data_IF_165890476880
#
_entry.id   IF_165890476880
#
_cell.length_a   1.000
_cell.length_b   1.000
_cell.length_c   1.000
_cell.angle_alpha   90.00
_cell.angle_beta   90.00
_cell.angle_gamma   90.00
#
_symmetry.space_group_name_H-M   'P 1'
#
loop_
_entity.id
_entity.type
_entity.pdbx_description
1 polymer ?
#
# COMPACT_ATOMS: atom_id res chain seq x y z
N UNK A 1 11.12 -14.75 -34.14
CA UNK A 1 10.51 -14.10 -33.24
C UNK A 1 9.13 -14.49 -32.77
N UNK A 2 9.21 -14.91 -31.60
CA UNK A 2 7.59 -15.45 -30.80
C UNK A 2 6.20 -14.04 -31.65
N UNK A 3 5.36 -14.86 -31.96
CA UNK A 3 4.45 -14.33 -32.70
C UNK A 3 3.28 -13.32 -31.72
N UNK A 4 3.34 -12.33 -31.57
CA UNK A 4 2.73 -11.64 -30.86
C UNK A 4 0.93 -11.20 -31.52
N UNK A 5 -0.18 -11.17 -30.63
CA UNK A 5 -1.40 -10.64 -31.19
C UNK A 5 -1.37 -9.10 -31.16
N UNK A 6 -2.17 -8.75 -31.76
CA UNK A 6 -2.59 -7.06 -31.57
C UNK A 6 -2.89 -6.69 -30.81
N UNK A 7 -3.73 -7.36 -29.72
CA UNK A 7 -3.92 -6.82 -28.23
C UNK A 7 -2.87 -6.55 -27.57
N UNK A 8 -1.33 -7.66 -27.52
CA UNK A 8 -0.20 -7.65 -26.70
C UNK A 8 0.62 -6.59 -27.18
N UNK A 9 0.68 -6.23 -28.68
CA UNK A 9 0.78 -5.29 -29.00
C UNK A 9 0.48 -3.57 -28.36
N UNK A 10 -0.52 -3.38 -29.02
CA UNK A 10 -1.28 -2.43 -27.90
C UNK A 10 -1.31 -1.97 -26.78
N UNK A 11 -1.28 -3.38 -25.64
CA UNK A 11 -0.71 -3.75 -24.56
C UNK A 11 0.36 -2.75 -23.93
N UNK A 12 1.73 -3.25 -24.86
CA UNK A 12 2.62 -2.83 -24.44
C UNK A 12 3.15 -1.00 -25.12
N UNK A 13 2.31 -1.09 -25.89
CA UNK A 13 2.77 0.72 -26.69
C UNK A 13 2.04 1.48 -25.01
N UNK A 14 0.94 0.82 -24.11
CA UNK A 14 0.53 1.61 -23.75
C UNK A 14 1.54 1.87 -22.02
N UNK A 15 2.06 0.17 -21.83
CA UNK A 15 3.07 0.55 -20.62
C UNK A 15 4.46 1.57 -20.96
N UNK A 16 4.59 1.42 -22.51
CA UNK A 16 5.80 2.22 -22.68
C UNK A 16 5.34 3.53 -23.04
N UNK A 17 4.18 3.78 -23.01
CA UNK A 17 3.59 4.84 -23.12
C UNK A 17 3.91 5.82 -21.74
N UNK A 18 3.13 5.13 -21.33
CA UNK A 18 2.82 5.89 -19.72
C UNK A 18 4.05 6.21 -18.79
N UNK A 19 5.11 5.74 -18.60
CA UNK A 19 6.79 6.25 -18.02
C UNK A 19 6.92 7.36 -18.27
N UNK A 20 6.67 7.40 -19.98
CA UNK A 20 7.11 9.22 -20.17
C UNK A 20 6.22 10.31 -20.36
N UNK A 21 5.14 10.27 -19.70
CA UNK A 21 4.20 11.32 -19.28
C UNK A 21 4.68 11.94 -18.16
N UNK A 22 4.71 10.84 -17.17
CA UNK A 22 5.32 11.17 -15.66
C UNK A 22 6.26 12.39 -15.75
N UNK A 23 5.78 13.22 -14.79
CA UNK A 23 7.18 14.18 -14.04
C UNK A 23 8.51 13.10 -13.96
N UNK A 24 9.02 14.45 -14.16
CA UNK A 24 10.83 13.75 -14.66
C UNK A 24 11.67 13.45 -13.02
N UNK A 25 10.89 13.61 -11.95
CA UNK A 25 11.14 13.36 -10.85
C UNK A 25 10.61 12.49 -9.98
N UNK A 26 9.43 11.58 -10.75
CA UNK A 26 8.57 10.49 -10.36
C UNK A 26 9.50 9.28 -11.06
N UNK A 27 9.61 8.17 -10.04
CA UNK A 27 9.73 7.39 -10.21
C UNK A 27 8.81 5.73 -10.69
N UNK A 28 8.71 5.46 -12.01
CA UNK A 28 8.41 4.22 -12.33
C UNK A 28 8.93 3.24 -12.48
N UNK A 29 8.15 2.12 -11.36
CA UNK A 29 8.70 1.02 -11.07
C UNK A 29 7.79 -0.45 -11.56
N UNK A 30 8.11 -0.84 -12.41
CA UNK A 30 7.52 -2.10 -13.05
C UNK A 30 7.86 -3.31 -12.20
N UNK A 31 6.93 -4.07 -12.05
CA UNK A 31 7.19 -5.29 -11.20
C UNK A 31 8.15 -6.47 -12.11
N UNK A 32 8.88 -7.35 -10.91
CA UNK A 32 9.33 -8.10 -11.29
C UNK A 32 8.44 -9.40 -12.25
N UNK A 33 6.92 -9.17 -11.49
CA UNK A 33 6.80 -10.22 -12.09
C UNK A 33 5.04 -10.29 -12.76
N UNK A 34 3.94 -10.35 -13.01
CA UNK A 34 3.10 -9.96 -13.41
C UNK A 34 1.92 -9.95 -11.86
N UNK A 35 1.95 -9.26 -11.32
CA UNK A 35 1.01 -9.20 -10.30
C UNK A 35 -0.36 -8.60 -10.10
N UNK A 36 -0.79 -8.27 -11.41
CA UNK A 36 -2.19 -7.72 -11.47
C UNK A 36 -1.80 -6.20 -11.54
N UNK A 37 -0.70 -5.68 -11.67
CA UNK A 37 -0.35 -4.49 -11.46
C UNK A 37 0.45 -3.56 -12.90
N UNK A 38 0.74 -2.87 -13.30
CA UNK A 38 1.70 -2.87 -14.53
C UNK A 38 3.16 -1.71 -14.33
N UNK A 39 2.74 -1.49 -12.57
CA UNK A 39 3.88 -0.76 -11.99
C UNK A 39 3.59 0.24 -10.64
N UNK A 40 4.54 0.33 -10.11
CA UNK A 40 4.36 1.83 -9.31
C UNK A 40 5.08 2.87 -9.54
N UNK A 41 4.26 3.68 -9.23
CA UNK A 41 4.94 5.13 -8.91
C UNK A 41 5.25 6.18 -7.62
N UNK A 42 6.90 6.46 -7.35
CA UNK A 42 7.23 7.15 -6.46
C UNK A 42 7.40 8.42 -6.59
N UNK A 43 6.87 8.77 -5.78
CA UNK A 43 7.09 10.72 -6.20
C UNK A 43 7.83 11.16 -5.06
N UNK A 44 9.00 11.86 -6.01
CA UNK A 44 10.22 12.39 -5.40
C UNK A 44 10.39 13.54 -5.85
N UNK A 45 9.94 14.61 -5.16
CA UNK A 45 9.83 15.79 -5.35
C UNK A 45 10.07 16.78 -4.03
N UNK A 46 9.31 18.07 -4.11
CA UNK A 46 10.01 18.91 -3.19
C UNK A 46 8.14 19.16 -2.52
N UNK A 47 7.24 18.45 -2.99
CA UNK A 47 5.97 18.41 -2.54
C UNK A 47 5.95 17.88 -1.20
N UNK A 48 4.81 18.19 -0.33
CA UNK A 48 4.21 16.99 0.52
C UNK A 48 3.78 15.71 0.50
N UNK A 49 3.84 15.50 -1.23
CA UNK A 49 3.68 13.94 -1.31
C UNK A 49 4.87 13.06 -1.42
N UNK A 50 5.91 14.23 -1.68
CA UNK A 50 7.52 13.33 -1.47
C UNK A 50 7.62 11.94 -0.89
N UNK A 51 7.59 10.58 -1.10
CA UNK A 51 7.93 9.86 -0.69
C UNK A 51 6.53 8.55 -1.04
N UNK A 52 5.61 9.81 -1.07
CA UNK A 52 4.68 8.51 -1.42
C UNK A 52 4.49 8.00 -2.99
N UNK A 53 3.82 6.61 -2.46
CA UNK A 53 3.66 5.92 -3.90
C UNK A 53 1.95 5.79 -4.51
N UNK A 54 2.41 5.42 -5.42
CA UNK A 54 1.15 4.80 -5.46
C UNK A 54 0.93 3.65 -6.73
N UNK A 55 0.48 2.82 -6.69
CA UNK A 55 0.07 1.34 -7.89
C UNK A 55 -0.39 2.17 -9.65
N UNK A 56 -0.09 1.83 -10.37
CA UNK A 56 -0.71 2.12 -11.87
C UNK A 56 -1.27 0.63 -12.35
N UNK A 57 -2.53 0.61 -13.09
CA UNK A 57 -3.10 -0.46 -13.62
C UNK A 57 -3.16 0.34 -15.17
N UNK A 58 -2.51 -0.18 -16.23
CA UNK A 58 -2.37 0.35 -17.42
C UNK A 58 -4.21 -0.23 -18.30
N UNK A 59 -4.32 0.48 -19.08
CA UNK A 59 -5.63 -1.03 -19.83
C UNK A 59 -5.42 0.02 -21.53
N UNK A 60 -5.02 -0.57 -21.98
CA UNK A 60 -4.91 -0.26 -23.54
C UNK A 60 -6.20 -0.69 -24.44
N UNK A 61 -6.43 -0.14 -25.46
CA UNK A 61 -7.48 -0.39 -26.91
C UNK A 61 -6.75 0.65 -27.93
N UNK A 62 -6.88 -0.15 -28.89
CA UNK A 62 -6.95 1.07 -30.20
C UNK A 62 -8.30 2.16 -30.41
N UNK A 63 -9.13 2.00 -29.62
CA UNK A 63 -10.02 3.32 -29.29
C UNK A 63 -10.92 2.62 -28.14
N UNK A 64 -11.44 3.51 -27.17
CA UNK A 64 -12.02 3.70 -26.30
C UNK A 64 -13.85 3.78 -26.94
N UNK A 65 -14.76 3.01 -26.06
CA UNK A 65 -15.90 3.22 -26.08
C UNK A 65 -16.26 4.72 -25.32
N UNK A 66 -16.61 5.70 -25.77
CA UNK A 66 -17.50 6.57 -24.77
C UNK A 66 -18.66 6.77 -25.06
N UNK A 67 -19.14 6.97 -23.64
CA UNK A 67 -20.72 7.03 -23.29
C UNK A 67 -20.89 8.49 -22.35
N UNK A 68 -21.98 9.33 -22.89
CA UNK A 68 -22.15 10.18 -21.37
C UNK A 68 -20.96 10.77 -20.67
N UNK A 69 -19.96 11.58 -21.78
CA UNK A 69 -18.43 11.90 -21.64
C UNK A 69 -17.87 10.69 -20.34
N UNK A 70 -17.99 9.47 -20.79
CA UNK A 70 -17.15 8.62 -20.09
C UNK A 70 -16.49 7.35 -21.00
N UNK A 71 -15.02 6.93 -19.99
CA UNK A 71 -15.02 5.71 -21.35
C UNK A 71 -15.56 4.72 -20.46
N UNK A 72 -15.65 3.82 -21.45
CA UNK A 72 -16.04 2.54 -20.48
C UNK A 72 -15.31 1.61 -20.58
N UNK A 73 -14.62 0.80 -19.40
CA UNK A 73 -13.76 0.11 -19.55
C UNK A 73 -14.20 -1.08 -18.36
N UNK A 74 -14.04 -2.64 -18.92
CA UNK A 74 -14.44 -3.61 -18.25
C UNK A 74 -13.26 -4.01 -17.65
N UNK A 75 -13.42 -4.84 -16.09
CA UNK A 75 -12.71 -5.35 -15.58
C UNK A 75 -12.91 -6.84 -15.06
N UNK A 76 -11.97 -7.38 -14.26
CA UNK A 76 -12.22 -8.59 -13.28
C UNK A 76 -12.75 -8.08 -12.15
N UNK A 77 -13.67 -8.71 -11.53
CA UNK A 77 -14.16 -8.19 -9.83
C UNK A 77 -12.59 -8.72 -8.98
N UNK A 78 -11.79 -9.83 -9.15
CA UNK A 78 -10.80 -10.73 -8.52
C UNK A 78 -9.53 -9.16 -8.41
N UNK A 79 -9.35 -8.40 -10.13
CA UNK A 79 -8.43 -7.68 -10.09
C UNK A 79 -8.86 -6.27 -9.25
N UNK A 80 -10.04 -5.77 -9.55
CA UNK A 80 -10.64 -4.65 -8.69
C UNK A 80 -10.37 -4.60 -7.97
N UNK A 81 -10.91 -6.37 -6.55
CA UNK A 81 -10.85 -6.09 -5.21
C UNK A 81 -9.19 -6.31 -4.74
N UNK A 82 -8.50 -6.76 -5.86
CA UNK A 82 -6.78 -6.33 -5.16
C UNK A 82 -6.48 -5.85 -5.86
N UNK A 83 -6.84 -4.11 -6.36
CA UNK A 83 -6.18 -2.74 -6.32
C UNK A 83 -7.04 -2.33 -5.73
N UNK A 84 -8.06 -2.48 -5.06
CA UNK A 84 -8.81 -1.91 -3.65
C UNK A 84 -8.30 -2.28 -2.12
N UNK A 85 -7.43 -3.64 -2.31
CA UNK A 85 -6.76 -3.94 -1.14
C UNK A 85 -5.55 -3.91 -0.97
N UNK A 86 -5.10 -2.91 -1.86
CA UNK A 86 -3.59 -2.14 -1.74
C UNK A 86 -3.44 -1.29 -0.43
N UNK A 87 -2.32 -1.06 0.15
CA UNK A 87 -2.02 -0.14 1.05
C UNK A 87 -1.36 1.28 0.22
N UNK A 88 -1.39 1.18 -1.00
CA UNK A 88 -0.98 2.45 -1.82
C UNK A 88 -2.71 2.38 -2.56
N UNK A 89 -2.82 3.52 -3.26
CA UNK A 89 -4.25 3.93 -4.22
C UNK A 89 -3.74 3.06 -5.19
N UNK A 90 -4.45 2.50 -6.29
CA UNK A 90 -4.02 2.30 -7.68
C UNK A 90 -4.78 3.05 -8.59
N UNK A 91 -4.18 3.93 -9.59
CA UNK A 91 -4.28 4.77 -10.45
C UNK A 91 -4.50 3.80 -11.91
N UNK A 92 -5.64 4.02 -12.10
CA UNK A 92 -6.34 3.67 -13.66
C UNK A 92 -5.83 4.47 -14.78
N UNK A 93 -4.85 4.09 -15.67
CA UNK A 93 -4.63 4.65 -16.73
C UNK A 93 -5.48 3.95 -18.19
N UNK A 94 -5.95 4.37 -18.77
CA UNK A 94 -6.75 4.23 -19.89
C UNK A 94 -6.07 4.82 -21.27
N UNK A 95 -4.92 3.69 -22.21
CA UNK A 95 -4.45 4.17 -23.14
C UNK A 95 -5.20 4.27 -24.38
N UNK A 96 -5.23 5.81 -25.14
CA UNK A 96 -5.84 4.55 -27.12
C UNK A 96 -4.32 5.18 -27.85
N UNK A 97 -4.19 3.94 -28.24
CA UNK A 97 -3.54 3.70 -29.43
C UNK A 97 -3.66 4.45 -30.51
N UNK A 98 -4.48 4.82 -31.02
CA UNK A 98 -5.16 5.28 -32.69
C UNK A 98 -4.59 6.99 -32.26
N UNK A 99 -5.20 7.42 -31.47
CA UNK A 99 -4.96 9.10 -30.69
C UNK A 99 -3.53 9.14 -29.88
N UNK A 100 -2.70 8.18 -29.47
CA UNK A 100 -1.70 8.23 -28.61
C UNK A 100 -1.99 9.31 -27.15
N UNK A 101 -3.49 9.28 -27.03
CA UNK A 101 -3.74 10.11 -25.42
C UNK A 101 -4.09 8.98 -24.21
N UNK A 102 -4.15 9.01 -23.54
CA UNK A 102 -4.81 8.40 -22.50
C UNK A 102 -5.38 9.23 -21.03
N UNK A 103 -6.54 8.66 -20.43
CA UNK A 103 -7.31 9.48 -19.32
C UNK A 103 -6.33 8.65 -17.99
N UNK A 104 -6.96 9.26 -16.95
CA UNK A 104 -6.86 8.23 -15.48
C UNK A 104 -8.18 9.08 -14.40
N UNK A 105 -7.90 7.79 -13.48
CA UNK A 105 -8.66 8.29 -12.42
C UNK A 105 -8.04 6.96 -11.23
N UNK A 106 -8.39 7.47 -9.88
CA UNK A 106 -8.12 7.13 -8.91
C UNK A 106 -9.44 5.56 -8.90
N UNK A 107 -8.67 4.43 -8.57
CA UNK A 107 -10.20 3.30 -8.48
C UNK A 107 -10.80 3.21 -7.39
N UNK A 108 -10.37 3.83 -6.19
CA UNK A 108 -11.27 4.13 -5.40
C UNK A 108 -12.12 5.27 -5.35
N UNK A 109 -12.13 6.33 -6.05
CA UNK A 109 -12.61 7.34 -6.81
C UNK A 109 -14.32 6.67 -7.96
N UNK A 110 -13.52 6.22 -8.78
CA UNK A 110 -14.86 5.29 -9.75
C UNK A 110 -15.89 4.25 -8.69
N UNK A 111 -15.25 3.75 -8.03
CA UNK A 111 -16.45 3.33 -6.68
C UNK A 111 -17.08 3.86 -5.80
N UNK A 112 -16.31 4.82 -5.53
CA UNK A 112 -17.43 5.71 -4.39
C UNK A 112 -18.62 6.11 -5.37
N UNK A 113 -18.39 6.21 -6.51
CA UNK A 113 -19.70 6.96 -7.30
C UNK A 113 -21.03 6.00 -7.99
N UNK A 114 -19.97 4.82 -7.79
CA UNK A 114 -20.80 3.17 -7.88
C UNK A 114 -21.03 2.02 -6.87
N UNK A 115 -21.23 1.90 -5.42
CA UNK A 115 -20.78 1.21 -5.06
C UNK A 115 -21.48 -0.42 -5.20
N UNK A 116 -22.62 -0.18 -6.10
CA UNK A 116 -23.09 -1.52 -6.44
C UNK A 116 -22.63 -1.81 -7.50
N UNK A 117 -21.31 -1.59 -7.76
CA UNK A 117 -20.35 -2.17 -8.33
C UNK A 117 -19.61 -3.65 -7.66
N UNK A 118 -19.39 -3.12 -6.35
CA UNK A 118 -18.93 -4.02 -5.66
C UNK A 118 -19.61 -5.28 -5.12
N UNK A 119 -21.54 -5.16 -5.21
CA UNK A 119 -22.26 -5.85 -4.33
C UNK A 119 -22.63 -6.85 -5.64
N UNK A 120 -22.83 -6.31 -6.92
CA UNK A 120 -23.22 -7.61 -8.08
C UNK A 120 -22.34 -8.97 -8.11
N UNK A 121 -22.75 -9.76 -8.03
CA UNK A 121 -22.00 -10.95 -7.89
C UNK A 121 -21.71 -11.45 -9.47
N UNK A 122 -21.20 -10.47 -10.29
CA UNK A 122 -20.25 -10.31 -11.82
C UNK A 122 -19.13 -10.76 -11.68
N UNK A 123 -18.70 -11.31 -12.31
CA UNK A 123 -17.12 -12.05 -12.42
C UNK A 123 -16.54 -10.53 -12.87
N UNK A 124 -16.70 -10.11 -13.92
CA UNK A 124 -16.81 -8.57 -14.72
C UNK A 124 -17.44 -7.36 -14.34
N UNK A 125 -16.88 -6.49 -13.72
CA UNK A 125 -17.48 -4.83 -13.57
C UNK A 125 -17.17 -3.90 -14.71
N UNK A 126 -17.95 -3.00 -15.16
CA UNK A 126 -17.73 -1.85 -16.07
C UNK A 126 -17.22 -0.85 -14.99
N UNK A 127 -15.79 0.09 -14.84
CA UNK A 127 -16.15 1.46 -14.35
C UNK A 127 -16.25 2.53 -15.65
N UNK A 128 -16.31 3.43 -14.89
CA UNK A 128 -16.86 4.86 -15.78
C UNK A 128 -15.60 5.49 -15.67
N UNK A 129 -14.70 6.10 -16.46
CA UNK A 129 -13.51 6.95 -16.49
C UNK A 129 -14.11 8.47 -17.15
N UNK A 130 -13.86 9.37 -16.26
CA UNK A 130 -14.50 10.89 -16.86
C UNK A 130 -13.25 10.79 -18.14
N UNK A 131 -13.44 11.55 -19.21
CA UNK A 131 -12.86 12.09 -20.37
C UNK A 131 -12.33 13.21 -19.85
N UNK A 132 -12.73 14.02 -19.11
CA UNK A 132 -12.18 15.24 -18.35
C UNK A 132 -10.52 15.05 -17.95
N UNK A 133 -10.58 13.64 -17.38
CA UNK A 133 -9.08 13.40 -16.57
C UNK A 133 -8.07 12.93 -17.62
N UNK A 134 -7.81 14.02 -18.27
CA UNK A 134 -7.10 13.20 -19.33
C UNK A 134 -5.62 13.33 -18.54
N UNK A 135 -4.64 12.37 -19.37
CA UNK A 135 -3.30 12.08 -18.89
C UNK A 135 -2.21 13.34 -19.84
N UNK A 136 -2.08 14.53 -19.31
CA UNK A 136 -1.18 15.16 -19.79
C UNK A 136 0.09 15.98 -18.44
N UNK A 137 0.41 17.15 -18.60
CA UNK A 137 1.42 17.97 -17.97
C UNK A 137 0.20 18.40 -16.16
N UNK A 138 -0.73 18.60 -17.23
CA UNK A 138 -1.32 19.82 -15.98
C UNK A 138 -2.21 18.74 -14.89
N UNK A 139 -2.38 17.44 -15.23
CA UNK A 139 -3.06 16.51 -13.91
C UNK A 139 -2.21 16.07 -12.89
N UNK A 140 -0.58 16.13 -13.33
CA UNK A 140 0.13 15.69 -11.83
C UNK A 140 0.40 16.51 -10.92
N UNK A 141 0.04 17.77 -10.95
CA UNK A 141 -0.37 18.23 -9.51
C UNK A 141 -1.35 17.91 -8.74
N UNK A 142 -2.95 17.96 -9.62
CA UNK A 142 -3.63 17.55 -8.96
C UNK A 142 -3.92 15.96 -8.16
N UNK A 143 -3.11 15.30 -9.28
CA UNK A 143 -3.37 13.93 -9.25
C UNK A 143 -2.16 13.29 -7.23
N UNK A 144 -1.13 13.82 -7.39
CA UNK A 144 0.05 14.08 -6.22
C UNK A 144 -1.04 14.78 -4.98
N UNK A 145 -1.66 15.73 -4.81
CA UNK A 145 -2.37 16.29 -4.02
C UNK A 145 -3.98 15.66 -3.35
N UNK A 146 -4.29 14.39 -4.50
CA UNK A 146 -5.57 13.73 -4.30
C UNK A 146 -4.78 12.60 -3.49
N UNK A 147 -3.42 12.57 -3.98
CA UNK A 147 -3.04 11.23 -3.33
C UNK A 147 -2.45 11.54 -1.78
N UNK A 148 -1.86 12.59 -1.28
CA UNK A 148 -1.51 12.95 0.10
C UNK A 148 -2.73 13.31 0.69
N UNK A 149 -4.17 13.89 -0.13
CA UNK A 149 -5.27 13.90 0.80
C UNK A 149 -5.63 12.50 1.10
N UNK A 150 -5.95 11.86 0.25
CA UNK A 150 -6.34 10.31 0.87
C UNK A 150 -5.62 9.51 1.53
N UNK A 151 -4.10 10.12 1.82
CA UNK A 151 -3.16 9.32 3.00
C UNK A 151 -3.79 9.94 4.37
N UNK A 152 -3.95 11.26 4.06
CA UNK A 152 -3.90 12.10 5.54
C UNK A 152 -5.89 11.67 5.74
N UNK A 153 -6.47 11.48 4.96
CA UNK A 153 -7.55 10.38 5.02
C UNK A 153 -7.27 9.35 5.92
N UNK A 154 -7.10 8.64 5.94
CA UNK A 154 -6.70 7.54 6.52
C UNK A 154 -5.95 7.93 7.66
N UNK A 155 -4.45 8.66 7.96
CA UNK A 155 -4.56 9.09 9.05
C UNK A 155 -5.34 9.63 9.85
N UNK A 156 -6.34 10.34 9.57
CA UNK A 156 -6.55 10.87 10.40
C UNK A 156 -8.39 9.82 10.84
N UNK A 157 -8.81 8.68 10.19
CA UNK A 157 -9.51 8.35 10.71
C UNK A 157 -8.88 7.09 11.88
N UNK A 158 -7.46 6.79 11.93
CA UNK A 158 -6.78 6.16 12.75
C UNK A 158 -6.57 6.82 14.43
N UNK A 159 -6.23 7.97 13.92
CA UNK A 159 -6.00 9.39 15.11
C UNK A 159 -7.69 9.16 15.93
N UNK A 160 -8.50 9.44 15.02
CA UNK A 160 -10.08 9.34 15.63
C UNK A 160 -10.81 8.46 15.97
N UNK A 161 -10.42 7.23 15.64
CA UNK A 161 -10.47 5.94 16.65
C UNK A 161 -9.44 5.65 17.47
N UNK A 162 -8.81 6.43 17.82
CA UNK A 162 -7.71 6.22 18.58
C UNK A 162 -7.10 4.77 18.65
N UNK A 163 -6.84 4.40 17.28
CA UNK A 163 -5.95 2.81 16.68
C UNK A 163 -4.49 3.58 16.20
N UNK A 164 -3.80 4.20 16.63
CA UNK A 164 -2.55 5.00 16.62
C UNK A 164 -1.54 3.78 17.07
N UNK A 165 -2.00 3.69 18.75
CA UNK A 165 -0.66 3.07 19.56
C UNK A 165 -1.18 1.28 18.37
N UNK A 166 -2.22 0.65 17.83
CA UNK A 166 -2.10 -0.64 17.44
C UNK A 166 -0.86 -0.51 16.15
N UNK A 167 -0.92 0.68 15.56
CA UNK A 167 -0.34 0.66 14.09
C UNK A 167 1.47 0.65 14.36
N UNK A 168 1.67 1.92 15.72
CA UNK A 168 3.22 1.88 16.50
C UNK A 168 3.44 0.39 16.85
N UNK A 169 2.54 -0.58 17.58
CA UNK A 169 3.11 -1.65 17.99
C UNK A 169 3.14 -2.78 16.88
N UNK A 170 1.78 -2.81 15.91
CA UNK A 170 2.77 -3.55 14.85
C UNK A 170 3.76 -3.27 13.88
N UNK A 171 4.12 -1.91 13.92
CA UNK A 171 5.38 -1.60 13.17
C UNK A 171 6.89 -2.00 14.09
N UNK A 172 6.79 -1.67 15.34
CA UNK A 172 7.65 -2.32 15.99
C UNK A 172 8.21 -3.22 16.00
N UNK A 173 6.80 -4.56 16.21
CA UNK A 173 7.05 -5.98 16.26
C UNK A 173 7.38 -6.41 14.56
N UNK A 174 7.05 -5.83 13.73
CA UNK A 174 7.43 -6.12 12.46
C UNK A 174 8.79 -5.92 12.39
N UNK A 175 9.83 -4.93 12.61
CA UNK A 175 10.87 -4.50 12.61
C UNK A 175 12.14 -5.26 13.40
N UNK A 176 11.10 -5.31 14.97
CA UNK A 176 11.93 -7.00 15.74
C UNK A 176 12.13 -7.79 14.91
N UNK A 177 10.98 -8.48 14.38
CA UNK A 177 11.10 -9.79 13.52
C UNK A 177 11.97 -9.44 12.18
N UNK A 178 11.89 -8.88 11.54
CA UNK A 178 13.40 -8.31 10.62
C UNK A 178 14.18 -8.52 11.25
N UNK A 179 14.73 -7.82 12.13
CA UNK A 179 16.04 -7.75 12.61
C UNK A 179 16.59 -9.44 12.93
N UNK A 180 15.37 -10.30 13.64
CA UNK A 180 16.03 -11.35 14.10
C UNK A 180 16.11 -12.51 13.52
N UNK A 181 15.44 -12.16 11.89
CA UNK A 181 15.76 -12.66 10.34
C UNK A 181 17.07 -12.44 10.22
N UNK A 182 17.38 -11.11 10.22
CA UNK A 182 18.69 -11.00 9.57
C UNK A 182 19.73 -11.32 10.73
N UNK A 183 19.77 -11.41 12.08
CA UNK A 183 20.62 -11.86 12.77
C UNK A 183 20.73 -13.17 12.53
N UNK A 184 19.59 -13.74 12.60
CA UNK A 184 19.73 -15.54 11.84
C UNK A 184 20.34 -15.95 11.35
N UNK A 185 20.13 -14.85 9.98
CA UNK A 185 20.89 -15.40 8.50
C UNK A 185 22.27 -14.98 8.91
N UNK A 186 22.57 -14.04 9.62
CA UNK A 186 24.57 -14.01 9.85
C UNK A 186 25.15 -15.01 10.78
N UNK A 187 24.04 -15.31 11.23
CA UNK A 187 24.77 -16.35 12.71
C UNK A 187 24.77 -17.67 12.06
N UNK A 188 24.25 -17.49 11.18
CA UNK A 188 24.46 -19.31 9.97
C UNK A 188 26.27 -19.35 9.13
N UNK A 189 26.46 -17.89 8.69
CA UNK A 189 26.99 -18.04 7.95
C UNK A 189 28.50 -17.90 8.40
N UNK A 190 28.84 -17.36 10.10
CA UNK A 190 29.64 -17.69 10.97
C UNK A 190 29.56 -18.99 11.46
N UNK A 191 30.89 -19.82 11.09
CA UNK A 191 30.71 -21.27 11.69
C UNK A 191 31.79 -20.66 13.36
N UNK A 192 30.32 -20.31 14.26
CA UNK A 192 30.57 -19.65 15.65
C UNK A 192 29.77 -21.18 16.39
N UNK A 193 30.88 -21.63 17.12
CA UNK A 193 30.51 -23.11 17.92
C UNK A 193 29.84 -22.48 19.06
N UNK A 194 28.94 -21.21 19.34
CA UNK A 194 28.10 -20.89 20.34
C UNK A 194 27.05 -20.62 20.32
N UNK A 195 26.66 -20.79 19.18
CA UNK A 195 24.48 -20.93 19.17
C UNK A 195 24.25 -22.13 17.95
N UNK A 196 23.49 -22.80 18.74
CA UNK A 196 22.80 -24.32 18.23
C UNK A 196 22.36 -23.86 16.99
N UNK A 197 22.69 -24.32 15.74
CA UNK A 197 21.83 -23.90 14.65
C UNK A 197 20.35 -24.47 14.43
N UNK A 198 19.88 -25.08 15.67
CA UNK A 198 18.31 -25.47 15.71
C UNK A 198 17.90 -24.27 16.29
N UNK A 199 18.25 -23.43 17.18
CA UNK A 199 18.02 -22.74 17.92
C UNK A 199 17.73 -21.36 16.91
N UNK A 200 18.54 -20.79 16.27
CA UNK A 200 18.40 -19.62 14.99
C UNK A 200 17.81 -20.35 14.50
N UNK A 201 17.37 -21.68 14.01
CA UNK A 201 16.23 -22.02 13.02
C UNK A 201 14.68 -21.37 13.97
N UNK A 202 14.94 -22.43 15.07
CA UNK A 202 13.56 -22.09 15.83
C UNK A 202 13.03 -20.33 16.10
N UNK A 203 14.32 -19.64 16.20
CA UNK A 203 13.98 -17.68 16.12
C UNK A 203 13.60 -17.46 15.02
N UNK A 204 14.04 -17.68 14.16
CA UNK A 204 13.89 -17.14 12.46
C UNK A 204 12.48 -18.03 12.10
N UNK A 205 11.97 -19.26 12.61
CA UNK A 205 10.65 -19.31 12.48
C UNK A 205 9.72 -18.36 13.52
N UNK A 206 9.88 -18.54 14.55
CA UNK A 206 9.12 -17.53 15.26
C UNK A 206 9.16 -15.86 14.88
N UNK A 207 10.22 -15.53 14.29
CA UNK A 207 10.19 -14.19 13.91
C UNK A 207 8.87 -14.15 12.07
N UNK A 208 8.85 -14.77 11.57
CA UNK A 208 7.87 -15.41 10.62
C UNK A 208 6.74 -15.57 11.12
N UNK A 209 6.16 -16.02 12.13
CA UNK A 209 4.99 -16.49 12.96
C UNK A 209 4.88 -15.08 13.24
N UNK A 210 5.54 -14.10 13.58
CA UNK A 210 5.09 -12.84 14.35
C UNK A 210 4.56 -11.96 13.63
N UNK A 211 5.17 -11.79 12.14
CA UNK A 211 4.69 -11.05 11.50
C UNK A 211 3.35 -11.26 10.89
N UNK A 212 2.92 -12.65 11.06
CA UNK A 212 1.50 -12.76 10.37
C UNK A 212 0.73 -12.54 11.53
N UNK A 213 0.59 -12.61 13.25
CA UNK A 213 0.02 -12.41 14.09
C UNK A 213 0.06 -10.76 14.01
N UNK A 214 0.77 -10.04 13.78
CA UNK A 214 1.09 -8.99 14.19
C UNK A 214 -0.05 -8.13 12.94
N UNK A 215 0.05 -8.71 11.74
CA UNK A 215 -1.21 -8.05 10.68
C UNK A 215 -2.18 -8.41 10.74
N UNK A 216 -2.38 -9.91 11.70
CA UNK A 216 -3.60 -9.81 11.82
C UNK A 216 -4.62 -9.22 12.77
N UNK A 217 -3.46 -9.37 13.60
CA UNK A 217 -3.65 -8.27 15.13
C UNK A 217 -3.96 -6.85 14.72
N UNK A 218 -3.11 -5.99 13.79
CA UNK A 218 -3.60 -5.23 13.48
C UNK A 218 -4.82 -4.70 12.61
N UNK A 219 -5.09 -5.53 11.75
CA UNK A 219 -6.64 -5.94 11.04
C UNK A 219 -7.51 -5.87 11.94
N UNK A 220 -7.09 -6.56 12.68
CA UNK A 220 -9.17 -6.33 13.72
C UNK A 220 -9.11 -5.41 14.47
N UNK A 221 -7.51 -4.76 14.98
CA UNK A 221 -7.41 -3.71 15.86
C UNK A 221 -8.24 -2.41 15.00
N UNK A 222 -8.02 -2.12 13.96
CA UNK A 222 -8.20 -1.11 13.14
C UNK A 222 -9.38 -1.46 12.37
N UNK A 223 -9.90 -2.73 12.38
CA UNK A 223 -11.94 -3.26 11.91
C UNK A 223 -12.71 -2.37 13.43
N UNK A 224 -12.29 -3.05 14.43
CA UNK A 224 -12.71 -2.97 15.61
C UNK A 224 -13.16 -1.20 16.02
N UNK A 225 -11.73 -0.67 15.37
CA UNK A 225 -11.92 0.75 15.67
C UNK A 225 -12.90 1.87 14.87
N UNK A 226 -13.05 0.99 13.78
CA UNK A 226 -13.61 1.67 12.38
C UNK A 226 -12.88 2.08 11.43
N UNK A 227 -11.67 1.70 11.54
CA UNK A 227 -10.44 2.07 10.88
C UNK A 227 -9.88 1.44 10.04
N UNK A 228 -10.78 0.68 9.63
CA UNK A 228 -10.13 -0.59 8.68
C UNK A 228 -9.28 0.10 7.40
N UNK A 229 -7.90 -0.13 7.41
CA UNK A 229 -7.39 0.22 6.07
C UNK A 229 -7.19 -1.50 5.32
N UNK A 230 -7.74 -1.28 4.37
CA UNK A 230 -7.66 -2.26 2.97
C UNK A 230 -6.57 -2.86 2.88
N UNK A 231 -6.12 -4.17 2.94
CA UNK A 231 -5.16 -4.62 2.30
C UNK A 231 -4.40 -5.37 3.80
N UNK A 232 -4.25 -5.17 4.95
CA UNK A 232 -3.37 -5.66 5.75
C UNK A 232 -4.24 -7.49 5.96
N UNK A 233 -4.90 -7.71 5.74
CA UNK A 233 -5.34 -9.21 6.24
C UNK A 233 -4.66 -9.94 4.54
N UNK A 234 -4.87 -9.82 3.56
CA UNK A 234 -4.63 -9.65 2.75
C UNK A 234 -2.99 -9.75 2.34
N UNK A 235 -2.38 -8.79 2.86
CA UNK A 235 -1.10 -8.86 3.16
C UNK A 235 -0.34 -10.12 3.97
N UNK A 236 -1.20 -10.11 5.42
CA UNK A 236 -1.08 -10.98 6.54
C UNK A 236 -1.08 -12.73 5.54
N UNK A 237 -2.33 -12.83 5.34
CA UNK A 237 -2.51 -14.20 4.32
C UNK A 237 -1.30 -14.22 3.24
N UNK A 238 -1.05 -13.59 2.18
CA UNK A 238 -0.11 -13.75 1.23
C UNK A 238 1.34 -13.98 1.70
N UNK A 239 1.86 -13.10 2.66
CA UNK A 239 2.83 -13.36 3.18
C UNK A 239 2.80 -14.96 3.99
N UNK A 240 2.08 -15.80 4.87
CA UNK A 240 1.62 -16.48 5.70
C UNK A 240 1.52 -17.54 4.42
N UNK A 241 0.70 -17.67 3.78
CA UNK A 241 0.53 -18.58 2.22
C UNK A 241 2.52 -18.40 1.62
N UNK A 242 2.92 -17.38 1.54
CA UNK A 242 4.59 -17.90 1.03
C UNK A 242 4.95 -18.31 1.89
N UNK A 243 5.59 -18.55 3.13
CA UNK A 243 5.69 -19.18 4.24
C UNK A 243 6.07 -20.75 4.66
N UNK A 244 4.30 -21.27 3.54
CA UNK A 244 4.32 -22.26 3.13
C UNK A 244 4.98 -23.03 2.37
N UNK A 245 6.08 -22.50 1.26
CA UNK A 245 7.46 -22.72 0.78
C UNK A 245 8.12 -23.03 1.33
N UNK A 246 8.21 -23.12 2.67
CA UNK A 246 9.60 -23.46 3.52
C UNK A 246 9.44 -23.93 4.93
N UNK A 247 8.05 -23.52 5.37
CA UNK A 247 7.48 -24.13 6.83
C UNK A 247 6.46 -24.64 6.64
N UNK A 248 6.25 -26.14 6.48
CA UNK A 248 5.40 -27.10 6.53
C UNK A 248 4.04 -27.05 7.86
N UNK A 249 3.24 -26.75 7.34
CA UNK A 249 1.44 -26.29 7.90
C UNK A 249 1.72 -25.01 8.57
N UNK A 250 2.41 -24.02 8.19
CA UNK A 250 2.73 -22.88 8.73
C UNK A 250 1.65 -22.05 9.25
N UNK A 251 0.52 -22.07 8.27
CA UNK A 251 -0.68 -21.60 8.82
C UNK A 251 -1.54 -21.88 10.75
N UNK A 252 -1.49 -23.79 10.36
CA UNK A 252 -2.13 -23.94 11.71
C UNK A 252 -0.87 -23.62 13.08
N UNK A 253 0.76 -23.56 12.88
CA UNK A 253 1.78 -22.82 13.22
C UNK A 253 1.41 -21.38 14.10
N UNK A 254 0.78 -20.51 13.00
CA UNK A 254 0.34 -19.10 13.23
C UNK A 254 -0.38 -19.36 14.52
N UNK A 255 -1.62 -20.49 14.26
CA UNK A 255 -2.91 -20.35 15.13
C UNK A 255 -2.18 -20.65 16.31
N UNK A 256 -1.34 -21.62 16.40
CA UNK A 256 -1.19 -22.58 17.52
C UNK A 256 -0.23 -21.17 18.60
N UNK A 257 -1.14 -21.52 19.73
CA UNK A 257 -0.27 -20.70 21.14
C UNK A 257 0.13 -21.41 21.88
N UNK A 258 1.28 -21.89 22.30
CA UNK A 258 1.91 -22.69 23.28
C UNK A 258 3.65 -23.49 22.85
N UNK A 259 4.39 -24.20 23.65
CA UNK A 259 5.37 -24.42 23.21
C UNK A 259 5.85 -25.68 22.07
N UNK A 260 6.31 -26.66 21.06
CA UNK A 260 6.44 -27.72 21.02
C UNK A 260 5.22 -27.84 19.68
N UNK A 261 5.35 -26.77 19.19
CA UNK A 261 4.79 -27.54 17.47
C UNK A 261 5.94 -27.69 16.51
N UNK A 262 5.65 -28.79 16.52
CA UNK A 262 6.75 -29.72 15.68
C UNK A 262 6.33 -29.19 13.91
N UNK A 263 7.15 -28.22 13.06
CA UNK A 263 7.14 -28.95 12.05
C UNK A 263 8.08 -28.82 11.50
N UNK A 264 8.51 -28.50 10.14
CA UNK A 264 9.76 -29.58 9.19
C UNK A 264 9.61 -27.59 8.69
N UNK A 265 10.93 -27.40 8.32
CA UNK A 265 11.56 -26.78 7.79
C UNK A 265 12.40 -27.17 6.28
N UNK A 266 12.15 -26.65 5.06
CA UNK A 266 12.95 -26.86 3.74
C UNK A 266 14.30 -25.65 4.02
N UNK A 267 15.30 -25.85 4.63
CA UNK A 267 16.47 -24.78 5.01
C UNK A 267 16.84 -24.51 3.33
N UNK A 268 16.92 -24.54 1.93
CA UNK A 268 17.03 -24.14 1.16
C UNK A 268 15.93 -23.32 0.43
N UNK A 269 14.96 -23.56 0.53
CA UNK A 269 13.56 -22.69 0.35
C UNK A 269 13.28 -22.14 1.33
N UNK A 270 13.70 -21.39 2.33
CA UNK A 270 14.00 -20.86 3.68
C UNK A 270 15.15 -19.35 2.75
N UNK A 271 15.99 -20.08 2.90
CA UNK A 271 17.36 -19.12 2.17
C UNK A 271 16.99 -18.89 0.80
N UNK A 272 16.51 -19.27 0.29
CA UNK A 272 16.11 -18.59 -1.17
C UNK A 272 15.11 -17.61 -1.08
N UNK A 273 14.14 -17.44 0.22
CA UNK A 273 13.15 -16.84 0.11
C UNK A 273 13.30 -15.75 0.66
N UNK A 274 14.11 -15.56 1.49
CA UNK A 274 14.43 -14.99 2.59
C UNK A 274 14.36 -13.58 2.16
N UNK A 275 15.17 -13.19 0.97
CA UNK A 275 15.37 -11.94 0.45
C UNK A 275 13.84 -11.09 0.34
N UNK A 276 13.30 -11.86 -0.61
CA UNK A 276 11.69 -11.56 -1.11
C UNK A 276 11.54 -11.33 0.10
N UNK A 277 11.42 -12.52 1.56
CA UNK A 277 10.07 -12.43 2.42
C UNK A 277 10.69 -10.72 2.92
N UNK A 278 11.81 -10.30 3.70
CA UNK A 278 12.24 -9.63 4.01
C UNK A 278 11.71 -7.87 3.20
N UNK A 279 12.26 -7.69 1.72
CA UNK A 279 11.49 -7.03 1.25
C UNK A 279 9.67 -6.76 1.55
N UNK A 280 9.23 -7.89 1.17
CA UNK A 280 7.91 -7.49 1.65
C UNK A 280 7.45 -6.71 2.68
N UNK A 281 7.85 -7.34 3.92
CA UNK A 281 8.00 -6.83 4.95
C UNK A 281 8.41 -5.79 5.65
N UNK A 282 9.72 -5.25 5.06
CA UNK A 282 10.13 -4.04 4.91
C UNK A 282 9.06 -2.50 4.33
N UNK A 283 8.28 -2.83 3.21
CA UNK A 283 7.55 -2.33 2.23
C UNK A 283 6.22 -1.84 3.24
N UNK A 284 6.16 -3.09 4.09
CA UNK A 284 5.06 -2.63 5.00
C UNK A 284 5.08 -1.91 6.03
N UNK A 285 6.25 -2.18 6.74
CA UNK A 285 6.98 -1.25 8.04
C UNK A 285 7.36 0.05 7.47
N UNK A 286 7.88 0.67 6.34
CA UNK A 286 7.70 1.57 5.44
C UNK A 286 6.36 2.44 5.06
N UNK A 287 5.22 2.10 5.35
CA UNK A 287 4.01 2.58 4.94
C UNK A 287 3.25 2.84 6.07
N UNK A 288 3.20 1.78 7.20
CA UNK A 288 2.87 2.20 8.64
C UNK A 288 3.67 2.67 9.14
N UNK A 289 5.01 3.21 8.93
CA UNK A 289 5.64 4.36 9.33
C UNK A 289 5.30 5.66 9.15
N UNK A 290 5.39 5.48 7.62
CA UNK A 290 4.59 7.13 7.10
C UNK A 290 3.51 7.01 7.46
N UNK A 291 2.35 6.61 7.55
CA UNK A 291 1.02 6.58 8.28
C UNK A 291 1.35 6.91 9.44
N UNK A 292 2.07 6.82 10.69
CA UNK A 292 2.43 6.59 11.85
C UNK A 292 2.88 8.41 12.07
N UNK A 293 3.99 9.17 11.07
CA UNK A 293 4.88 10.05 10.90
C UNK A 293 3.49 11.47 10.58
N UNK A 294 2.43 10.51 9.52
CA UNK A 294 1.65 11.31 9.06
C UNK A 294 0.12 11.50 10.39
N UNK A 295 0.42 10.75 11.24
CA UNK A 295 -0.80 10.82 12.30
C UNK A 295 0.22 11.79 13.73
N UNK A 296 1.42 11.52 13.69
CA UNK A 296 2.28 12.79 14.58
C UNK A 296 1.77 14.23 14.45
N UNK A 297 1.98 14.41 13.00
CA UNK A 297 2.10 15.22 12.43
C UNK A 297 0.40 16.18 12.08
N UNK A 298 -0.47 14.80 12.51
CA UNK A 298 -1.91 16.19 12.74
C UNK A 298 -2.39 16.07 14.13
N UNK A 299 -1.73 15.86 14.95
CA UNK A 299 -2.02 15.57 16.47
C UNK A 299 -1.04 16.99 16.65
N UNK A 300 0.04 17.45 16.39
CA UNK A 300 0.91 18.61 16.48
C UNK A 300 0.08 19.35 16.09
N UNK A 301 -0.31 19.60 14.53
CA UNK A 301 -1.70 20.51 13.93
C UNK A 301 -2.61 21.12 14.73
N UNK A 302 -3.39 20.22 15.34
CA UNK A 302 -4.48 20.26 16.25
C UNK A 302 -4.04 20.78 17.17
N UNK A 303 -3.12 20.63 17.88
CA UNK A 303 -2.38 21.37 19.41
C UNK A 303 -2.66 22.54 18.98
N UNK A 304 -2.01 22.91 17.89
CA UNK A 304 -1.45 24.77 17.67
C UNK A 304 -2.69 25.53 17.40
N UNK A 305 -3.71 25.12 16.72
CA UNK A 305 -4.96 25.19 16.26
C UNK A 305 -5.87 25.68 17.54
N UNK A 306 -5.50 25.36 18.50
CA UNK A 306 -6.27 25.34 19.73
C UNK A 306 -5.43 26.42 21.05
N UNK A 307 -4.32 27.11 20.69
CA UNK A 307 -3.95 28.47 20.71
C UNK A 307 -4.91 29.17 20.71
N UNK A 308 -5.43 29.64 22.04
CA UNK A 308 -6.79 31.04 21.86
C UNK A 308 -5.74 32.29 21.76
N UNK A 309 -6.65 32.91 21.05
CA UNK A 309 -6.75 34.61 21.09
C UNK A 309 -6.93 35.30 22.75
N UNK A 310 -5.77 34.83 23.19
CA UNK A 310 -5.82 35.76 24.83
C UNK A 310 -4.73 37.11 24.64
N UNK A 311 -6.00 37.62 24.96
CA UNK A 311 -5.56 39.05 25.67
C UNK A 311 -5.09 40.06 24.83
N UNK A 312 -6.14 40.69 23.76
CA UNK A 312 -5.80 42.46 23.52
C UNK A 312 -7.43 42.81 23.99
N UNK A 313 -7.30 42.93 25.41
CA UNK A 313 -8.51 43.50 26.29
C UNK A 313 -7.40 44.79 26.32
N UNK A 314 -8.04 45.96 25.82
CA UNK A 314 -7.67 47.46 25.82
C UNK A 314 -7.96 47.64 27.12
N UNK A 315 -6.68 48.56 27.74
CA UNK A 315 -6.93 49.52 29.02
C UNK A 315 -7.49 50.47 28.95
N UNK A 316 -8.64 50.86 29.43
CA UNK A 316 -9.44 52.23 29.27
C UNK A 316 -8.62 53.38 30.45
N UNK A 317 -8.12 53.75 30.09
CA UNK A 317 -7.41 55.25 30.49
C UNK A 317 -8.65 56.27 31.56
N UNK A 318 -8.30 55.58 32.98
CA UNK A 318 -9.03 56.35 34.42
C UNK A 318 -8.70 57.63 33.99
N UNK A 319 -9.56 58.82 33.78
CA UNK A 319 -9.82 60.36 33.96
C UNK A 319 -10.75 60.38 34.80
N UNK A 320 -10.23 61.08 35.80
CA UNK A 320 -10.74 61.36 37.00
C UNK A 320 -11.29 62.80 36.95
N UNK A 321 -12.37 63.65 36.95
CA UNK A 321 -12.93 64.83 37.40
C UNK A 321 -13.64 64.81 38.45
N UNK A 322 -12.86 65.03 39.78
CA UNK A 322 -14.03 66.02 40.90
C UNK A 322 -12.65 66.15 42.09
#
# INVERSE_FOLDING_TARGET
>A
MPRQNKAQETGRLGERWFPHQLPANWLFQPPHEDVGVDGVVVICDDSPSNGLEFRVQIKSSERWNVQDERLMVRVKRESLIYWLSGFSPTLLVLYEAASNTGWCTWVNQVIAEDLAVLKDGAKTVSLQVPVTHRLDASIWKPLSLQLHSLNLRIAKRIMVAGAALPVLEATHCLMQSLHLIDLCASGRQEDSDDIPQTELLDAEMTAHKEIVVALLKLDDDLRNAGASIIGIKDSAQRYSSDCTKFIVNFPEFVRHSGPGFATQVNLQALIDFRPEAMRAVTQIVGKLSALSLDLARESVASQHAVAPLGDMTANPSVNRTA
#
